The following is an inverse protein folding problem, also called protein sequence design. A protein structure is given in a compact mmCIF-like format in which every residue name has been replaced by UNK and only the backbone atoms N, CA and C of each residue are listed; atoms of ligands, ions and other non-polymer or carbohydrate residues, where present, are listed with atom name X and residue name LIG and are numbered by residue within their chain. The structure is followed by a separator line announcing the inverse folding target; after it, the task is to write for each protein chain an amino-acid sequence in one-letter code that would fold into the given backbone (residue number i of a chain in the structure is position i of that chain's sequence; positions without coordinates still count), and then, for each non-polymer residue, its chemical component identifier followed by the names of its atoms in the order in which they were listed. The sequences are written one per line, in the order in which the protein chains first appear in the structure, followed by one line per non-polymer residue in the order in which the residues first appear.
data_IF_168707838997
#
_entry.id   IF_168707838997
#
_cell.length_a   1.000
_cell.length_b   1.000
_cell.length_c   1.000
_cell.angle_alpha   90.00
_cell.angle_beta   90.00
_cell.angle_gamma   90.00
#
_symmetry.space_group_name_H-M   'P 1'
#
loop_
_entity.id
_entity.type
_entity.pdbx_description
1 polymer ?
#
# COMPACT_ATOMS: atom_id res chain seq x y z
N UNK A 1 -6.25 -30.68 6.59
CA UNK A 1 -7.21 -29.87 5.79
C UNK A 1 -6.36 -28.53 5.96
N UNK A 2 -5.87 -28.21 6.51
CA UNK A 2 -4.90 -26.84 6.94
C UNK A 2 -4.35 -26.42 5.70
N UNK A 3 -3.56 -27.02 4.87
CA UNK A 3 -2.32 -26.39 3.98
C UNK A 3 -3.43 -25.83 2.78
N UNK A 4 -4.37 -25.96 2.61
CA UNK A 4 -5.01 -25.17 1.87
C UNK A 4 -5.44 -23.57 1.55
N UNK A 5 -4.94 -23.23 2.68
CA UNK A 5 -5.60 -21.83 3.06
C UNK A 5 -4.15 -20.99 2.41
N UNK A 6 -2.85 -21.18 2.64
CA UNK A 6 -2.00 -20.81 2.90
C UNK A 6 -1.47 -20.79 0.93
N UNK A 7 -2.00 -21.53 0.30
CA UNK A 7 -1.91 -21.95 -1.20
C UNK A 7 -2.76 -20.60 -1.44
N UNK A 8 -3.83 -20.78 -0.85
CA UNK A 8 -5.06 -19.57 -1.30
C UNK A 8 -4.88 -18.56 -1.15
N UNK A 9 -3.29 -17.99 -0.23
CA UNK A 9 -2.86 -16.66 -0.45
C UNK A 9 -1.98 -16.15 -1.46
N UNK A 10 -1.18 -17.64 -1.85
CA UNK A 10 -0.15 -17.22 -2.81
C UNK A 10 -0.78 -16.79 -4.26
N UNK A 11 -1.98 -18.31 -4.92
CA UNK A 11 -2.91 -18.77 -5.65
C UNK A 11 -4.04 -17.57 -5.73
N UNK A 12 -4.09 -16.21 -4.75
CA UNK A 12 -4.87 -15.07 -4.17
C UNK A 12 -3.98 -13.76 -4.83
N UNK A 13 -2.25 -14.51 -4.72
CA UNK A 13 -1.12 -13.07 -5.16
C UNK A 13 -1.56 -13.22 -6.69
N UNK A 14 -1.30 -14.37 -7.26
CA UNK A 14 -1.19 -14.46 -8.24
C UNK A 14 -2.76 -14.14 -9.07
N UNK A 15 -3.56 -14.65 -8.29
CA UNK A 15 -4.72 -14.65 -8.82
C UNK A 15 -5.42 -12.96 -8.56
N UNK A 16 -4.27 -12.15 -7.81
CA UNK A 16 -4.84 -10.53 -8.09
C UNK A 16 -4.22 -10.16 -8.96
N UNK A 17 -3.50 -10.16 -9.84
CA UNK A 17 -3.00 -9.87 -10.86
C UNK A 17 -4.23 -9.66 -11.99
N UNK A 18 -5.16 -10.45 -11.40
CA UNK A 18 -6.46 -10.67 -12.31
C UNK A 18 -8.02 -9.71 -11.92
N UNK A 19 -7.66 -9.69 -10.21
CA UNK A 19 -8.60 -9.15 -9.20
C UNK A 19 -9.24 -7.71 -10.07
N UNK A 20 -10.10 -7.75 -11.24
CA UNK A 20 -10.91 -6.56 -11.06
C UNK A 20 -10.78 -6.21 -9.35
N UNK A 21 -9.93 -5.12 -9.36
CA UNK A 21 -10.57 -4.10 -8.05
C UNK A 21 -12.09 -3.75 -8.34
N UNK A 22 -12.77 -4.43 -7.53
CA UNK A 22 -14.17 -4.19 -7.41
C UNK A 22 -14.93 -2.66 -6.99
N UNK A 23 -13.80 -1.40 -7.53
CA UNK A 23 -13.73 -0.03 -7.77
C UNK A 23 -14.55 0.71 -6.08
N UNK A 24 -14.67 -0.17 -5.35
CA UNK A 24 -15.03 0.27 -4.26
C UNK A 24 -14.66 1.01 -3.37
N UNK A 25 -12.93 0.50 -2.78
CA UNK A 25 -12.04 1.27 -2.22
C UNK A 25 -11.21 2.06 -3.45
N UNK A 26 -11.29 3.25 -2.27
CA UNK A 26 -11.32 4.60 -2.85
C UNK A 26 -10.34 5.53 -1.83
N UNK A 27 -9.36 6.06 -2.30
CA UNK A 27 -8.79 7.19 -1.64
C UNK A 27 -9.23 8.18 -2.66
N UNK A 28 -9.89 9.18 -2.04
CA UNK A 28 -10.12 11.18 -2.92
C UNK A 28 -9.25 11.77 -2.16
N UNK A 29 -8.73 12.98 -3.10
CA UNK A 29 -7.44 13.53 -2.04
C UNK A 29 -8.45 15.12 -3.02
N UNK A 30 -8.65 15.83 -2.22
CA UNK A 30 -9.40 17.37 -2.62
C UNK A 30 -8.13 18.44 -1.98
N UNK A 31 -7.91 19.07 -3.17
CA UNK A 31 -6.82 20.31 -3.06
C UNK A 31 -7.41 21.86 -3.32
N UNK A 32 -7.84 22.64 -2.39
CA UNK A 32 -8.24 23.82 -2.94
C UNK A 32 -6.99 24.83 -3.18
N UNK A 33 -7.51 25.85 -3.63
CA UNK A 33 -6.52 27.08 -4.17
C UNK A 33 -5.53 27.84 -3.39
N UNK A 34 -6.67 28.16 -2.23
CA UNK A 34 -5.95 28.30 -0.61
C UNK A 34 -4.73 27.56 0.02
N UNK A 35 -4.36 25.84 -1.14
CA UNK A 35 -3.73 25.22 -0.53
C UNK A 35 -4.42 23.93 1.09
N UNK A 36 -5.68 24.72 0.73
CA UNK A 36 -6.33 23.52 2.03
C UNK A 36 -6.70 22.43 1.44
N UNK A 37 -6.95 21.01 2.33
CA UNK A 37 -7.14 19.91 1.33
C UNK A 37 -7.99 19.34 1.84
N UNK A 38 -9.13 18.25 1.73
CA UNK A 38 -9.02 17.12 2.12
C UNK A 38 -9.31 15.59 1.97
N UNK A 39 -9.17 14.56 2.35
CA UNK A 39 -8.92 13.38 2.31
C UNK A 39 -10.05 12.57 2.50
N UNK A 40 -10.99 11.87 1.45
CA UNK A 40 -11.63 10.83 2.04
C UNK A 40 -11.41 9.26 1.44
N UNK A 41 -11.41 8.27 2.32
CA UNK A 41 -10.94 7.23 2.35
C UNK A 41 -12.60 5.91 2.47
N UNK A 42 -12.79 5.34 1.37
CA UNK A 42 -13.82 4.99 0.99
C UNK A 42 -13.74 2.97 0.94
N UNK A 43 -13.77 2.07 2.03
CA UNK A 43 -13.34 0.63 2.05
C UNK A 43 -14.21 0.02 2.68
N UNK A 44 -14.85 -1.71 2.74
CA UNK A 44 -15.41 -2.46 3.52
C UNK A 44 -14.90 -2.28 4.72
N UNK A 45 -15.91 -2.24 5.86
CA UNK A 45 -15.79 -2.77 7.13
C UNK A 45 -15.98 -3.89 8.09
N UNK A 46 -15.05 -3.96 8.75
CA UNK A 46 -15.68 -4.92 9.92
C UNK A 46 -16.71 -4.49 10.67
N UNK A 47 -17.69 -5.57 11.41
CA UNK A 47 -18.52 -5.21 11.76
C UNK A 47 -18.53 -4.08 13.08
N UNK A 48 -17.37 -4.33 13.96
CA UNK A 48 -16.99 -3.84 15.12
C UNK A 48 -16.50 -2.01 14.60
N UNK A 49 -15.75 -2.12 13.56
CA UNK A 49 -15.23 -0.69 12.96
C UNK A 49 -16.67 0.21 12.59
N UNK A 50 -17.52 -0.15 12.13
CA UNK A 50 -18.87 0.35 11.41
C UNK A 50 -20.08 0.27 12.87
N UNK A 51 -20.02 -0.31 13.58
CA UNK A 51 -20.44 -0.16 14.56
C UNK A 51 -20.09 0.46 16.28
N UNK A 52 -18.93 1.25 16.01
CA UNK A 52 -18.03 1.84 16.96
C UNK A 52 -18.84 3.03 16.80
N UNK A 53 -18.98 3.74 18.16
CA UNK A 53 -19.23 5.06 18.33
C UNK A 53 -18.13 6.31 17.09
N UNK A 54 -19.01 7.31 17.14
CA UNK A 54 -18.13 8.42 16.43
C UNK A 54 -16.90 9.10 16.93
N UNK A 55 -16.98 9.03 18.33
CA UNK A 55 -16.21 9.25 19.35
C UNK A 55 -14.93 8.32 19.53
N UNK A 56 -15.00 7.59 19.27
CA UNK A 56 -14.40 6.10 19.05
C UNK A 56 -13.69 5.80 18.21
N UNK A 57 -12.05 5.58 18.13
CA UNK A 57 -10.87 5.59 17.22
C UNK A 57 -11.26 4.10 16.50
N UNK A 58 -11.10 3.81 15.36
CA UNK A 58 -11.24 2.50 14.80
C UNK A 58 -10.13 1.83 13.89
N UNK A 59 -10.28 0.77 14.05
CA UNK A 59 -9.22 -0.12 13.12
C UNK A 59 -9.80 -1.18 12.16
N UNK A 60 -9.55 -1.26 10.51
CA UNK A 60 -9.44 -1.97 10.18
C UNK A 60 -8.90 -2.06 9.10
N UNK A 61 -8.15 -3.07 8.70
CA UNK A 61 -6.99 -4.39 7.93
C UNK A 61 -6.16 -3.30 8.06
N UNK A 62 -5.40 -2.78 9.47
CA UNK A 62 -4.14 -2.44 9.93
C UNK A 62 -4.60 -0.67 9.69
N UNK A 63 -5.43 -0.12 8.86
CA UNK A 63 -5.86 1.39 8.69
C UNK A 63 -6.42 2.02 10.25
N UNK A 64 -5.75 2.59 10.74
CA UNK A 64 -6.33 3.73 12.18
C UNK A 64 -6.91 4.45 12.13
N UNK A 65 -7.95 5.02 12.11
CA UNK A 65 -8.92 6.15 11.84
C UNK A 65 -8.82 6.70 13.70
N UNK A 66 -8.30 7.76 13.90
CA UNK A 66 -8.51 8.97 15.01
C UNK A 66 -9.75 9.00 14.76
N UNK A 67 -10.92 9.32 16.29
CA UNK A 67 -12.40 10.61 16.87
C UNK A 67 -12.03 11.74 15.49
N UNK A 68 -10.93 12.31 15.11
CA UNK A 68 -10.86 13.53 14.08
C UNK A 68 -11.14 13.45 12.79
N UNK A 69 -11.64 11.89 12.46
CA UNK A 69 -12.02 11.61 11.01
C UNK A 69 -13.83 11.63 11.23
N UNK A 70 -14.20 12.70 10.20
CA UNK A 70 -15.61 12.17 10.34
C UNK A 70 -15.85 10.98 9.58
N UNK A 71 -17.36 10.15 9.84
CA UNK A 71 -17.84 8.72 9.63
C UNK A 71 -19.01 8.51 9.07
N UNK A 72 -19.19 8.15 8.03
CA UNK A 72 -20.64 7.36 7.28
C UNK A 72 -20.39 6.28 7.02
N UNK A 73 -21.77 5.62 6.63
CA UNK A 73 -21.55 4.45 5.76
C UNK A 73 -22.45 4.69 4.61
N UNK A 74 -22.23 3.67 3.60
CA UNK A 74 -23.68 3.73 2.47
C UNK A 74 -23.28 1.77 2.30
N UNK A 75 -24.66 1.91 1.12
CA UNK A 75 -25.09 0.82 0.78
C UNK A 75 -24.07 0.62 -0.74
N UNK A 76 -23.23 -0.13 -0.99
CA UNK A 76 -21.97 -0.37 -2.33
C UNK A 76 -23.33 0.10 -3.38
N UNK A 77 -22.77 1.09 -4.32
CA UNK A 77 -23.59 1.35 -5.41
C UNK A 77 -25.01 2.42 -4.92
N UNK A 78 -25.25 2.49 -3.74
CA UNK A 78 -25.50 3.65 -3.50
C UNK A 78 -24.61 5.16 -3.30
N UNK A 79 -25.59 6.12 -3.43
CA UNK A 79 -25.02 7.32 -3.00
C UNK A 79 -25.61 7.97 -1.70
N UNK A 80 -26.27 7.36 -1.09
CA UNK A 80 -27.17 7.64 0.03
C UNK A 80 -25.83 7.51 1.52
N UNK A 81 -25.26 7.99 1.93
CA UNK A 81 -24.54 8.04 2.71
C UNK A 81 -25.67 8.17 4.63
N UNK A 82 -25.05 7.17 5.24
CA UNK A 82 -25.27 7.21 7.14
C UNK A 82 -24.22 7.92 7.82
N UNK A 83 -25.16 8.32 9.00
CA UNK A 83 -24.17 8.27 10.29
C UNK A 83 -24.01 7.05 10.93
N UNK A 84 -22.25 7.28 11.15
CA UNK A 84 -22.45 5.69 12.29
C UNK A 84 -22.68 5.86 13.87
N UNK A 85 -23.37 5.14 14.73
CA UNK A 85 -23.03 3.87 14.59
C UNK A 85 -23.98 3.22 13.24
N UNK A 86 -23.92 2.04 12.46
CA UNK A 86 -24.59 1.29 11.95
C UNK A 86 -24.79 0.32 13.18
N UNK A 87 -26.35 0.63 13.50
CA UNK A 87 -27.26 -0.54 14.40
C UNK A 87 -27.26 -1.84 14.11
N UNK A 88 -27.24 -2.90 15.46
CA UNK A 88 -27.28 -4.13 15.17
C UNK A 88 -28.75 -4.73 14.29
N UNK A 89 -29.49 -3.81 14.38
CA UNK A 89 -31.04 -4.11 14.01
C UNK A 89 -31.01 -3.79 12.44
N UNK A 90 -29.99 -2.25 11.70
CA UNK A 90 -29.82 -2.71 10.92
C UNK A 90 -28.86 -3.00 9.88
N UNK A 91 -27.80 -3.75 10.84
CA UNK A 91 -27.17 -4.87 10.05
C UNK A 91 -27.74 -6.10 10.06
N UNK A 92 -28.54 -6.88 11.09
CA UNK A 92 -29.87 -7.79 10.83
C UNK A 92 -30.62 -7.93 9.66
N UNK A 93 -31.03 -6.20 9.50
CA UNK A 93 -31.69 -5.94 8.19
C UNK A 93 -31.19 -6.40 6.95
N UNK A 94 -29.97 -5.27 6.61
CA UNK A 94 -29.05 -5.85 5.81
C UNK A 94 -28.36 -7.61 5.14
N UNK A 95 -28.17 -8.44 6.02
CA UNK A 95 -28.08 -9.92 6.24
C UNK A 95 -29.29 -10.22 5.52
N UNK A 96 -30.74 -9.60 5.56
CA UNK A 96 -31.05 -10.76 5.27
C UNK A 96 -32.28 -10.11 4.48
N UNK A 97 -31.74 -9.29 3.76
CA UNK A 97 -31.52 -8.66 2.14
C UNK A 97 -30.33 -9.30 1.70
N UNK A 98 -29.42 -9.31 1.98
CA UNK A 98 -28.18 -10.18 1.45
C UNK A 98 -27.68 -11.53 2.00
N UNK A 99 -28.63 -12.89 2.06
CA UNK A 99 -28.79 -13.52 2.43
C UNK A 99 -27.57 -14.43 2.09
N UNK A 100 -26.80 -14.71 1.28
CA UNK A 100 -26.20 -14.92 0.31
C UNK A 100 -24.43 -14.76 0.24
N UNK A 101 -24.30 -13.23 1.01
CA UNK A 101 -23.25 -12.49 0.85
C UNK A 101 -23.13 -12.10 2.24
N UNK A 102 -21.43 -11.86 2.72
CA UNK A 102 -21.53 -11.13 3.53
C UNK A 102 -22.26 -9.70 3.97
N UNK A 103 -22.26 -9.01 5.10
CA UNK A 103 -22.83 -7.74 4.85
C UNK A 103 -21.47 -6.70 4.52
N UNK A 104 -20.64 -7.07 5.18
CA UNK A 104 -19.12 -7.01 4.55
C UNK A 104 -18.92 -6.03 3.63
N UNK A 105 -19.38 -6.59 2.68
CA UNK A 105 -18.80 -6.84 1.02
C UNK A 105 -20.02 -5.97 0.43
N UNK A 106 -21.06 -5.61 1.00
CA UNK A 106 -22.33 -5.11 0.41
C UNK A 106 -22.22 -3.36 1.32
N UNK A 107 -21.17 -3.23 2.27
CA UNK A 107 -21.23 -1.65 2.95
C UNK A 107 -20.03 -0.99 2.32
N UNK A 108 -19.61 0.14 2.18
CA UNK A 108 -19.05 1.03 2.46
C UNK A 108 -19.06 1.81 3.77
N UNK A 109 -17.78 1.90 4.26
CA UNK A 109 -17.55 2.87 5.40
C UNK A 109 -16.84 3.94 4.63
N UNK A 110 -16.64 5.15 5.17
CA UNK A 110 -16.14 6.44 4.52
C UNK A 110 -15.74 7.08 5.55
N UNK A 111 -14.66 7.58 5.64
CA UNK A 111 -13.70 8.15 6.67
C UNK A 111 -13.18 9.67 5.76
N UNK A 112 -13.83 11.00 6.55
CA UNK A 112 -13.14 11.86 5.57
C UNK A 112 -12.23 13.06 6.93
N UNK A 113 -11.40 13.67 6.67
CA UNK A 113 -10.92 14.94 7.50
C UNK A 113 -10.43 16.12 6.10
N UNK A 114 -10.53 17.37 6.88
CA UNK A 114 -10.06 18.30 6.98
C UNK A 114 -8.95 18.55 6.72
N UNK A 115 -8.29 19.32 6.20
CA UNK A 115 -6.53 19.49 6.42
C UNK A 115 -6.28 21.04 6.59
N UNK A 116 -5.01 21.75 6.73
CA UNK A 116 -5.11 23.19 6.62
C UNK A 116 -4.15 23.18 5.29
N UNK A 117 -2.98 22.28 5.37
CA UNK A 117 -2.23 21.85 4.04
C UNK A 117 -2.11 20.39 3.85
N UNK A 118 -1.09 20.28 2.77
CA UNK A 118 -0.91 19.02 2.61
C UNK A 118 0.33 18.33 2.97
N UNK A 119 0.72 19.18 3.79
CA UNK A 119 1.88 18.26 5.04
C UNK A 119 1.04 17.85 5.79
N UNK A 120 0.08 18.21 6.75
CA UNK A 120 -0.71 17.84 7.47
C UNK A 120 -1.68 16.56 6.77
N UNK A 121 -1.99 16.57 5.97
CA UNK A 121 -2.71 15.41 5.19
C UNK A 121 -1.78 14.66 5.15
N UNK A 122 -0.36 14.86 4.77
CA UNK A 122 0.32 13.23 4.66
C UNK A 122 0.52 12.98 5.76
N UNK A 123 1.12 13.29 7.13
CA UNK A 123 1.61 13.08 8.06
C UNK A 123 0.05 12.59 8.90
N UNK A 124 -1.04 12.78 8.95
CA UNK A 124 -1.79 12.39 8.65
C UNK A 124 -2.17 10.56 8.31
N UNK A 125 -1.94 10.69 7.27
CA UNK A 125 -2.18 9.50 6.15
C UNK A 125 -0.93 7.95 6.45
N UNK A 126 0.01 8.68 7.13
CA UNK A 126 1.24 8.17 7.88
C UNK A 126 0.32 7.63 9.33
N UNK A 127 -0.06 8.28 9.70
CA UNK A 127 -1.00 7.92 11.32
C UNK A 127 -1.73 7.10 10.94
N UNK A 128 -2.50 6.57 10.08
CA UNK A 128 -3.90 6.10 9.48
C UNK A 128 -3.36 4.72 9.05
N UNK A 129 -1.82 4.37 7.93
CA UNK A 129 -1.47 3.08 7.58
C UNK A 129 -0.58 2.66 8.72
N UNK A 130 0.17 3.59 9.81
CA UNK A 130 1.27 2.90 10.71
C UNK A 130 1.87 1.57 10.21
N UNK A 131 2.79 1.95 10.23
CA UNK A 131 3.76 0.60 10.13
C UNK A 131 4.01 0.13 8.55
N UNK A 132 2.95 0.30 8.02
CA UNK A 132 2.68 -0.33 6.43
C UNK A 132 3.62 1.10 5.52
N UNK A 133 3.33 2.13 5.61
CA UNK A 133 3.88 3.01 4.34
C UNK A 133 3.97 4.43 4.95
N UNK A 134 4.65 5.48 4.90
CA UNK A 134 4.86 6.96 5.06
C UNK A 134 3.92 7.31 3.63
N UNK A 135 3.90 8.82 3.72
CA UNK A 135 3.00 9.54 3.04
C UNK A 135 3.82 10.58 3.43
N UNK A 136 4.52 11.40 2.37
CA UNK A 136 5.04 13.05 2.00
C UNK A 136 4.50 13.81 1.18
N UNK A 137 3.58 14.78 0.92
CA UNK A 137 3.70 15.30 -0.03
C UNK A 137 3.70 17.09 0.12
N UNK A 138 3.72 17.40 -0.66
CA UNK A 138 4.16 18.87 -0.88
C UNK A 138 3.11 19.59 -2.19
N UNK A 139 2.50 20.67 -2.19
CA UNK A 139 2.01 21.92 -2.75
C UNK A 139 2.92 22.79 -3.03
N UNK A 140 3.21 23.09 -4.33
CA UNK A 140 3.84 24.34 -4.66
C UNK A 140 2.72 25.06 -5.37
N UNK A 141 3.15 26.79 -5.22
CA UNK A 141 2.19 27.55 -6.11
C UNK A 141 2.99 28.72 -7.28
N UNK A 142 2.49 28.48 -8.12
CA UNK A 142 3.72 29.36 -8.95
C UNK A 142 3.20 30.42 -9.87
N UNK A 143 2.72 31.72 -8.99
CA UNK A 143 1.83 32.57 -9.32
C UNK A 143 2.72 33.19 -10.82
N UNK A 144 1.65 33.50 -11.75
CA UNK A 144 2.20 34.39 -13.03
C UNK A 144 1.36 35.07 -13.21
N UNK A 145 0.90 36.02 -14.32
CA UNK A 145 0.29 37.11 -14.46
C UNK A 145 -1.08 37.02 -14.88
N UNK A 146 -0.93 36.13 -15.37
CA UNK A 146 -2.73 35.30 -16.29
C UNK A 146 -2.82 34.46 -15.63
N UNK A 147 -2.60 33.26 -14.94
CA UNK A 147 -2.31 32.21 -14.28
C UNK A 147 -1.48 31.77 -13.49
N UNK A 148 -2.13 30.92 -12.09
CA UNK A 148 -0.92 30.39 -11.04
C UNK A 148 -0.98 28.61 -11.67
N UNK A 149 -0.14 28.34 -11.88
CA UNK A 149 0.25 27.02 -11.50
C UNK A 149 0.26 26.24 -10.18
N UNK A 150 -0.11 25.22 -10.05
CA UNK A 150 0.04 24.10 -8.48
C UNK A 150 0.21 23.50 -9.32
N UNK A 151 1.77 22.60 -8.55
CA UNK A 151 2.69 21.51 -8.71
C UNK A 151 2.50 21.00 -7.16
N UNK A 152 1.62 19.47 -7.30
CA UNK A 152 1.47 18.78 -6.37
C UNK A 152 1.94 17.14 -6.44
N UNK A 153 2.69 17.00 -5.72
CA UNK A 153 3.54 15.60 -5.31
C UNK A 153 3.13 15.20 -3.90
N UNK A 154 3.55 13.49 -4.07
CA UNK A 154 3.08 12.49 -3.05
C UNK A 154 3.69 11.74 -3.09
N UNK A 155 4.52 11.10 -2.44
CA UNK A 155 5.43 10.11 -2.38
C UNK A 155 4.44 8.87 -1.09
N UNK A 156 4.76 7.97 -1.28
CA UNK A 156 4.02 6.98 -0.65
C UNK A 156 5.55 5.83 -0.77
N UNK A 157 5.79 5.47 0.71
CA UNK A 157 7.22 4.41 1.20
C UNK A 157 7.08 3.62 2.10
N UNK A 158 7.30 2.20 1.47
CA UNK A 158 7.00 1.56 3.17
C UNK A 158 8.14 2.26 4.03
N UNK A 159 7.61 1.81 5.23
CA UNK A 159 8.70 2.60 6.67
C UNK A 159 9.61 2.09 6.83
N UNK A 160 9.63 0.45 7.04
CA UNK A 160 10.41 -0.33 7.52
C UNK A 160 10.28 -1.44 6.72
N UNK A 161 11.02 -0.89 5.30
CA UNK A 161 11.15 -2.51 4.30
C UNK A 161 11.73 -3.46 5.34
N UNK A 162 13.35 -3.33 5.83
CA UNK A 162 13.75 -4.25 6.69
C UNK A 162 12.99 -5.14 7.52
N UNK A 163 11.98 -4.49 8.16
CA UNK A 163 11.32 -5.40 9.35
C UNK A 163 10.51 -6.06 8.62
N UNK A 164 9.99 -5.64 7.61
CA UNK A 164 8.97 -6.35 6.85
C UNK A 164 9.84 -7.91 5.81
N UNK A 165 10.74 -7.37 5.46
CA UNK A 165 11.62 -7.95 4.19
C UNK A 165 13.09 -8.04 4.98
N UNK A 166 13.80 -9.29 5.76
CA UNK A 166 14.34 -9.37 6.55
C UNK A 166 15.91 -9.68 5.46
N UNK A 167 16.09 -9.68 4.35
CA UNK A 167 16.84 -9.73 3.46
C UNK A 167 16.59 -8.85 2.24
N UNK A 168 17.44 -8.02 1.58
CA UNK A 168 17.59 -7.24 0.86
C UNK A 168 16.93 -8.16 -0.76
N UNK A 169 16.06 -7.41 -1.55
CA UNK A 169 15.26 -8.24 -2.73
C UNK A 169 16.33 -8.08 -3.58
N UNK A 170 17.09 -6.94 -3.72
CA UNK A 170 18.23 -6.96 -4.85
C UNK A 170 19.28 -8.15 -4.98
N UNK A 171 19.67 -9.12 -4.08
CA UNK A 171 20.15 -10.04 -3.69
C UNK A 171 19.90 -11.41 -4.97
N UNK A 172 18.55 -11.32 -5.56
CA UNK A 172 17.48 -12.15 -6.03
C UNK A 172 17.51 -11.55 -7.13
N UNK A 173 17.15 -10.36 -7.40
CA UNK A 173 16.64 -9.67 -8.69
C UNK A 173 16.96 -8.56 -8.92
N UNK A 174 17.38 -8.11 -10.71
CA UNK A 174 17.66 -6.61 -10.62
C UNK A 174 16.59 -5.57 -10.24
N UNK A 175 16.85 -4.44 -9.95
CA UNK A 175 15.97 -3.26 -9.67
C UNK A 175 15.36 -3.15 -11.01
N UNK A 176 15.01 -3.62 -12.08
CA UNK A 176 14.22 -3.56 -12.99
C UNK A 176 13.32 -4.99 -13.40
N UNK A 177 13.94 -5.86 -12.68
CA UNK A 177 13.49 -7.18 -12.93
C UNK A 177 12.06 -7.27 -12.00
N UNK A 178 13.00 -6.70 -10.56
CA UNK A 178 12.04 -5.91 -9.10
C UNK A 178 10.68 -5.46 -9.72
N UNK A 179 10.99 -3.68 -10.32
CA UNK A 179 10.20 -3.12 -11.01
C UNK A 179 9.10 -3.95 -11.96
N UNK A 180 9.56 -4.38 -12.88
CA UNK A 180 8.72 -5.34 -14.10
C UNK A 180 7.52 -6.25 -13.04
N UNK A 181 8.45 -6.69 -12.21
CA UNK A 181 7.15 -7.98 -11.31
C UNK A 181 5.76 -6.99 -10.30
N UNK A 182 6.57 -6.23 -9.77
CA UNK A 182 5.43 -5.51 -8.80
C UNK A 182 4.61 -4.72 -9.25
N UNK A 183 5.25 -3.87 -11.05
CA UNK A 183 4.70 -2.57 -11.43
C UNK A 183 4.26 -2.93 -12.82
N UNK A 184 4.61 -3.55 -13.16
CA UNK A 184 4.26 -4.01 -14.97
C UNK A 184 5.33 -3.08 -15.64
N UNK A 185 6.59 -2.05 -14.93
CA UNK A 185 7.36 -1.23 -15.73
C UNK A 185 8.72 -1.43 -15.16
N UNK A 186 9.96 -1.37 -15.86
CA UNK A 186 9.88 -1.36 -17.32
C UNK A 186 9.38 -3.05 -17.98
N UNK A 187 8.56 -2.98 -19.40
CA UNK A 187 8.11 -4.05 -19.51
C UNK A 187 9.31 -4.57 -20.46
N UNK A 188 9.61 -5.56 -19.48
CA UNK A 188 10.55 -7.08 -20.06
C UNK A 188 10.19 -7.54 -20.98
N UNK A 189 9.06 -8.20 -20.95
CA UNK A 189 8.58 -9.02 -22.27
C UNK A 189 8.22 -8.79 -23.37
N UNK A 190 8.62 -7.33 -23.63
CA UNK A 190 8.45 -6.18 -24.64
C UNK A 190 8.96 -6.98 -26.04
N UNK A 191 8.36 -7.05 -26.97
CA UNK A 191 9.00 -7.97 -28.25
C UNK A 191 9.29 -9.59 -27.71
N UNK A 192 8.91 -10.22 -27.08
CA UNK A 192 8.78 -12.01 -26.79
C UNK A 192 7.57 -12.28 -26.95
N UNK A 193 8.29 -13.55 -27.74
CA UNK A 193 6.43 -14.34 -27.86
C UNK A 193 6.03 -15.35 -26.64
N UNK A 194 5.22 -15.31 -26.94
CA UNK A 194 4.42 -15.86 -25.60
C UNK A 194 5.14 -17.22 -24.66
N UNK A 195 5.66 -17.95 -25.51
CA UNK A 195 6.72 -18.84 -25.10
C UNK A 195 7.95 -18.11 -24.16
N UNK A 196 8.73 -17.32 -24.42
CA UNK A 196 9.47 -16.49 -23.97
C UNK A 196 9.15 -15.75 -22.72
N UNK A 197 8.03 -14.99 -22.90
CA UNK A 197 7.28 -14.58 -21.75
C UNK A 197 7.04 -15.30 -20.82
N UNK A 198 6.06 -16.65 -21.22
CA UNK A 198 6.30 -17.34 -20.18
C UNK A 198 7.54 -17.76 -19.24
N UNK A 199 8.76 -18.15 -19.47
CA UNK A 199 10.11 -18.80 -19.58
C UNK A 199 10.45 -17.33 -18.38
N UNK A 200 10.53 -16.08 -18.90
CA UNK A 200 10.75 -15.05 -18.01
C UNK A 200 10.13 -14.92 -16.62
N UNK A 201 8.52 -15.06 -16.74
CA UNK A 201 8.00 -14.89 -15.50
C UNK A 201 8.13 -16.05 -14.73
N UNK A 202 7.95 -17.48 -15.06
CA UNK A 202 8.65 -18.39 -14.61
C UNK A 202 9.85 -18.37 -13.86
N UNK A 203 10.67 -17.85 -13.94
CA UNK A 203 12.32 -17.42 -13.76
C UNK A 203 12.01 -16.48 -12.60
N UNK A 204 11.83 -15.34 -12.70
CA UNK A 204 11.19 -14.03 -11.88
C UNK A 204 10.45 -14.57 -10.74
N UNK A 205 9.34 -15.06 -11.31
CA UNK A 205 8.40 -16.01 -9.76
C UNK A 205 9.47 -17.22 -8.98
N UNK A 206 10.27 -17.64 -9.91
CA UNK A 206 11.23 -18.60 -8.88
C UNK A 206 12.22 -18.11 -7.75
N UNK A 207 12.70 -16.54 -8.69
CA UNK A 207 13.95 -15.73 -7.43
C UNK A 207 12.92 -14.78 -6.81
N UNK A 208 11.82 -14.80 -6.84
CA UNK A 208 11.05 -13.54 -6.00
C UNK A 208 10.54 -14.56 -4.57
N UNK A 209 9.86 -16.00 -5.42
CA UNK A 209 9.81 -16.99 -4.01
C UNK A 209 10.91 -17.41 -3.13
N UNK A 210 11.96 -17.29 -3.81
CA UNK A 210 13.74 -17.81 -2.97
C UNK A 210 13.80 -16.52 -1.88
N UNK A 211 13.48 -15.40 -2.59
CA UNK A 211 13.75 -14.37 -1.42
C UNK A 211 12.74 -14.13 -0.86
N UNK A 212 11.20 -14.54 -0.75
CA UNK A 212 10.40 -14.95 0.37
C UNK A 212 11.02 -15.80 1.45
N UNK A 213 11.25 -17.20 0.74
CA UNK A 213 11.68 -18.42 1.49
C UNK A 213 13.05 -17.64 2.62
N UNK A 214 13.83 -16.77 1.75
CA UNK A 214 15.56 -16.18 2.21
C UNK A 214 14.83 -15.42 3.49
N UNK A 215 14.29 -14.47 3.46
CA UNK A 215 12.95 -13.83 4.42
C UNK A 215 12.52 -14.11 5.42
N UNK A 216 11.69 -15.18 5.10
CA UNK A 216 11.38 -16.46 6.74
C UNK A 216 12.29 -17.02 6.81
N UNK A 217 13.18 -17.97 6.22
CA UNK A 217 14.28 -18.20 7.00
C UNK A 217 15.16 -17.55 8.16
N UNK A 218 15.19 -16.46 7.10
CA UNK A 218 16.32 -15.41 8.09
C UNK A 218 15.28 -14.48 9.54
N UNK A 219 13.92 -14.91 9.38
CA UNK A 219 13.58 -14.24 10.68
C UNK A 219 13.57 -15.28 11.92
N UNK A 220 13.03 -16.81 11.10
CA UNK A 220 13.07 -18.13 12.13
C UNK A 220 14.26 -17.93 12.30
N UNK A 221 15.49 -17.97 12.09
CA UNK A 221 17.07 -18.61 12.50
C UNK A 221 17.09 -17.66 13.24
N UNK A 222 16.77 -16.16 13.22
CA UNK A 222 17.04 -14.82 14.08
C UNK A 222 16.15 -15.23 15.74
N UNK A 223 14.66 -15.39 14.99
CA UNK A 223 13.93 -15.68 16.61
C UNK A 223 14.47 -16.90 17.10
N UNK A 224 14.54 -18.20 16.74
CA UNK A 224 15.62 -19.25 17.11
C UNK A 224 16.78 -18.70 17.92
N UNK A 225 17.90 -17.82 17.40
CA UNK A 225 18.76 -17.56 18.42
C UNK A 225 19.05 -16.39 19.29
N UNK A 226 17.43 -16.27 19.70
CA UNK A 226 17.02 -15.59 21.10
C UNK A 226 16.83 -16.89 22.31
N UNK A 227 16.46 -18.21 21.66
CA UNK A 227 16.42 -19.33 22.54
C UNK A 227 17.84 -20.30 22.28
N UNK A 228 18.69 -19.64 21.63
CA UNK A 228 20.06 -20.36 21.58
C UNK A 228 20.43 -21.18 22.88
N UNK A 229 20.30 -20.42 24.05
CA UNK A 229 20.92 -21.26 25.63
C UNK A 229 20.19 -22.22 26.15
N UNK A 230 18.99 -22.07 25.30
CA UNK A 230 18.23 -23.76 25.69
C UNK A 230 18.36 -24.88 24.71
N UNK A 231 19.31 -24.70 24.39
CA UNK A 231 19.80 -25.79 23.40
C UNK A 231 20.78 -26.86 23.99
N UNK A 232 20.45 -27.94 23.90
CA UNK A 232 21.81 -28.89 24.89
C UNK A 232 22.68 -29.51 23.81
N UNK A 233 23.78 -29.12 24.05
CA UNK A 233 25.17 -29.63 23.20
C UNK A 233 25.01 -28.78 22.25
N UNK A 234 24.60 -27.68 21.77
CA UNK A 234 24.59 -27.64 20.37
C UNK A 234 26.11 -27.77 19.36
N UNK A 235 25.97 -27.70 17.81
CA UNK A 235 27.00 -28.58 17.52
C UNK A 235 28.31 -27.54 17.15
N UNK A 236 28.06 -25.87 17.29
CA UNK A 236 28.41 -24.97 17.23
C UNK A 236 28.22 -23.77 18.08
N UNK A 237 29.32 -23.20 18.27
CA UNK A 237 28.96 -21.92 19.50
C UNK A 237 27.85 -20.95 18.96
N UNK A 238 27.55 -19.62 19.68
CA UNK A 238 25.99 -19.03 19.40
C UNK A 238 26.90 -17.83 18.47
N UNK A 239 28.22 -17.59 18.51
CA UNK A 239 28.90 -16.91 17.55
C UNK A 239 28.94 -17.27 16.52
N UNK A 240 29.11 -18.40 16.63
CA UNK A 240 29.55 -19.13 15.07
C UNK A 240 27.63 -19.36 14.80
N UNK A 241 26.69 -19.73 15.57
CA UNK A 241 25.42 -19.84 15.10
C UNK A 241 25.01 -18.61 14.06
N UNK A 242 25.32 -17.41 14.80
CA UNK A 242 24.94 -15.95 14.06
C UNK A 242 25.75 -16.20 12.89
N UNK A 243 27.18 -16.47 12.94
CA UNK A 243 27.80 -15.85 12.12
C UNK A 243 27.13 -16.87 10.56
N UNK A 244 26.54 -18.15 10.72
CA UNK A 244 26.02 -18.88 9.42
C UNK A 244 25.01 -18.78 9.03
N UNK A 245 24.15 -17.74 9.45
CA UNK A 245 23.42 -17.29 8.96
C UNK A 245 22.78 -16.69 7.67
N UNK A 246 24.01 -16.05 7.10
CA UNK A 246 23.95 -16.12 5.29
C UNK A 246 23.94 -17.18 4.69
N UNK A 247 24.86 -17.90 5.31
CA UNK A 247 25.09 -19.32 4.54
C UNK A 247 23.85 -20.20 4.57
N UNK A 248 22.85 -20.44 5.60
CA UNK A 248 21.80 -20.99 5.54
C UNK A 248 20.46 -20.64 4.82
N UNK A 249 20.64 -18.99 5.14
CA UNK A 249 19.21 -18.47 4.39
C UNK A 249 19.94 -18.70 2.67
N UNK A 250 20.72 -18.46 2.17
CA UNK A 250 21.07 -18.49 0.58
C UNK A 250 21.68 -20.26 0.38
N UNK A 251 21.10 -20.74 1.39
CA UNK A 251 21.21 -22.04 0.58
C UNK A 251 20.59 -22.64 -0.33
N UNK A 252 21.08 -23.77 -1.25
CA UNK A 252 19.74 -24.77 -1.84
C UNK A 252 18.58 -25.01 -1.25
N UNK A 253 18.76 -25.34 -0.15
CA UNK A 253 17.21 -26.13 0.59
C UNK A 253 16.46 -24.83 0.78
N UNK A 254 16.46 -23.57 1.30
CA UNK A 254 15.93 -22.82 1.37
C UNK A 254 15.23 -22.57 -0.16
N UNK A 255 16.01 -22.08 -1.17
CA UNK A 255 15.65 -22.18 -2.49
C UNK A 255 14.04 -22.80 -2.90
N UNK A 256 14.59 -23.93 -2.66
CA UNK A 256 13.33 -25.09 -3.03
C UNK A 256 12.45 -25.40 -1.98
N UNK A 257 12.44 -24.48 -0.78
CA UNK A 257 11.70 -24.53 0.20
C UNK A 257 9.91 -24.11 -0.24
N UNK A 258 8.60 -24.89 -0.01
CA UNK A 258 7.57 -24.22 -0.18
C UNK A 258 7.51 -22.98 0.43
N UNK A 259 6.85 -22.24 -0.68
CA UNK A 259 6.32 -20.46 -0.06
C UNK A 259 5.90 -20.97 1.14
N UNK A 260 5.74 -20.10 2.26
CA UNK A 260 4.55 -20.40 3.46
C UNK A 260 5.33 -22.07 4.20
N UNK A 261 6.02 -22.40 3.70
CA UNK A 261 6.37 -23.88 4.43
C UNK A 261 6.23 -24.16 5.85
N UNK A 262 5.30 -25.20 6.40
CA UNK A 262 5.38 -25.55 7.77
C UNK A 262 7.09 -25.46 8.52
N UNK A 263 6.70 -24.81 9.64
CA UNK A 263 7.71 -24.54 10.55
C UNK A 263 8.95 -26.16 10.61
N UNK A 264 8.50 -27.02 10.20
CA UNK A 264 9.08 -28.63 10.37
C UNK A 264 9.96 -28.80 9.68
N UNK A 265 9.34 -28.20 7.83
CA UNK A 265 10.55 -27.96 7.02
C UNK A 265 11.68 -27.29 7.32
N UNK A 266 11.60 -25.82 7.72
CA UNK A 266 12.67 -25.23 8.63
C UNK A 266 13.33 -25.97 9.67
N UNK A 267 12.92 -26.43 10.28
CA UNK A 267 13.48 -27.55 11.01
C UNK A 267 14.71 -28.46 10.91
N UNK A 268 13.64 -28.90 9.42
CA UNK A 268 14.33 -30.21 8.47
C UNK A 268 15.75 -29.16 8.19
N UNK A 269 15.77 -28.23 7.53
CA UNK A 269 16.80 -27.86 6.72
C UNK A 269 18.01 -27.18 7.73
N UNK A 270 17.32 -26.69 8.99
CA UNK A 270 18.63 -26.55 10.28
C UNK A 270 19.29 -27.79 10.65
N UNK A 271 18.26 -28.65 10.64
CA UNK A 271 18.86 -30.18 11.28
C UNK A 271 19.91 -30.59 10.04
N UNK A 272 19.81 -30.71 9.05
CA UNK A 272 20.70 -30.90 7.86
C UNK A 272 21.51 -30.20 7.57
N UNK A 273 21.41 -28.80 7.28
CA UNK A 273 22.45 -27.95 7.77
C UNK A 273 23.95 -28.01 8.64
N UNK A 274 23.44 -28.47 9.90
CA UNK A 274 24.60 -28.48 11.28
C UNK A 274 24.54 -29.67 10.85
N UNK A 275 23.76 -30.73 10.56
CA UNK A 275 23.93 -32.46 10.71
C UNK A 275 23.56 -32.87 12.13
N UNK A 276 22.85 -32.38 12.23
CA UNK A 276 22.47 -32.03 14.11
C UNK A 276 21.06 -32.18 14.60
N UNK A 277 20.38 -32.69 15.36
CA UNK A 277 19.14 -32.42 15.71
C UNK A 277 18.99 -31.70 17.32
N UNK A 278 20.22 -31.05 17.67
CA UNK A 278 20.23 -30.21 18.60
C UNK A 278 19.29 -29.24 18.64
N UNK A 279 19.10 -28.39 17.56
CA UNK A 279 18.13 -27.45 17.65
C UNK A 279 16.78 -28.10 17.05
N UNK A 280 16.53 -28.98 16.83
CA UNK A 280 14.92 -29.50 16.88
C UNK A 280 14.19 -29.28 17.68
N UNK A 281 14.21 -29.35 18.98
CA UNK A 281 13.17 -29.11 20.19
C UNK A 281 12.88 -27.57 20.09
N UNK A 282 13.64 -26.58 19.79
CA UNK A 282 13.43 -24.68 19.35
C UNK A 282 11.99 -24.91 18.15
N UNK A 283 12.04 -26.17 17.44
CA UNK A 283 10.84 -26.04 16.56
C UNK A 283 9.67 -26.77 16.81
N UNK A 284 10.08 -27.55 17.72
CA UNK A 284 8.45 -28.63 18.29
C UNK A 284 6.69 -28.15 18.63
N UNK A 285 7.25 -26.38 19.03
CA UNK A 285 5.75 -25.82 19.46
C UNK A 285 5.42 -25.49 18.11
N UNK A 286 4.64 -25.89 17.71
CA UNK A 286 4.36 -25.22 15.88
C UNK A 286 2.70 -24.76 16.23
N UNK A 287 2.36 -24.86 17.21
CA UNK A 287 1.52 -23.41 17.82
C UNK A 287 2.14 -22.06 17.96
N UNK A 288 2.97 -21.77 18.69
CA UNK A 288 3.96 -20.81 19.19
C UNK A 288 4.48 -20.16 17.77
N UNK A 289 4.91 -20.94 16.80
CA UNK A 289 5.59 -21.18 15.71
C UNK A 289 4.68 -20.35 14.89
N UNK A 290 3.03 -20.62 14.45
CA UNK A 290 2.22 -20.41 13.72
C UNK A 290 2.02 -19.06 14.44
N UNK A 291 1.89 -18.63 16.13
CA UNK A 291 0.92 -17.24 15.84
C UNK A 291 2.25 -16.38 15.56
N UNK A 292 3.81 -16.38 15.85
CA UNK A 292 5.11 -15.87 15.64
C UNK A 292 4.98 -15.66 14.21
N UNK A 293 4.74 -16.56 13.12
CA UNK A 293 5.00 -16.32 11.80
C UNK A 293 3.58 -15.44 11.36
N UNK A 294 2.26 -15.84 11.71
CA UNK A 294 1.11 -14.76 11.75
C UNK A 294 1.44 -13.26 12.06
N UNK A 295 1.96 -12.90 13.14
CA UNK A 295 2.26 -11.79 13.66
C UNK A 295 3.50 -11.08 12.31
N UNK A 296 4.39 -12.39 11.92
CA UNK A 296 5.35 -11.19 11.26
C UNK A 296 4.67 -11.11 9.87
N UNK A 297 3.84 -11.54 9.43
CA UNK A 297 3.19 -11.80 7.89
C UNK A 297 2.30 -10.88 7.93
N UNK A 298 1.22 -10.50 9.01
CA UNK A 298 0.74 -10.11 9.36
C UNK A 298 0.31 -8.47 8.46
N UNK A 299 1.77 -8.00 8.63
CA UNK A 299 2.08 -6.41 7.85
C UNK A 299 2.10 -6.07 6.16
N UNK A 300 2.95 -7.48 5.95
CA UNK A 300 2.84 -7.75 4.77
C UNK A 300 1.70 -8.53 3.89
N UNK A 301 0.81 -9.10 4.37
CA UNK A 301 -0.50 -9.18 4.20
C UNK A 301 -1.43 -7.90 3.95
N UNK A 302 -1.24 -7.25 4.84
CA UNK A 302 -2.15 -5.93 4.82
C UNK A 302 -1.58 -5.08 3.79
N UNK A 303 -0.55 -5.06 3.39
CA UNK A 303 0.58 -4.62 2.57
C UNK A 303 -0.18 -4.85 1.03
N UNK A 304 -0.35 -5.98 0.84
CA UNK A 304 -0.64 -6.85 -0.48
C UNK A 304 -1.98 -6.74 -0.77
N UNK A 305 -3.08 -6.77 0.27
CA UNK A 305 -4.05 -6.74 0.05
C UNK A 305 -4.39 -5.16 -0.42
N UNK A 306 -3.86 -4.73 0.15
CA UNK A 306 -4.08 -3.10 0.02
C UNK A 306 -3.84 -2.71 -1.43
N UNK A 307 -4.95 -2.35 -2.14
CA UNK A 307 -5.36 -1.80 -3.68
C UNK A 307 -6.23 -0.42 -3.76
N UNK A 308 -6.61 0.32 -3.11
CA UNK A 308 -7.17 1.73 -2.90
C UNK A 308 -7.21 2.22 -4.29
N UNK A 309 -8.34 3.10 -5.11
CA UNK A 309 -7.95 3.81 -6.26
C UNK A 309 -7.73 5.07 -5.74
N UNK A 310 -7.04 5.89 -6.26
CA UNK A 310 -6.12 6.85 -5.91
C UNK A 310 -6.60 8.07 -6.57
N UNK A 311 -7.90 9.22 -6.32
CA UNK A 311 -7.89 9.80 -7.05
C UNK A 311 -8.29 11.03 -6.49
N UNK A 312 -7.82 12.19 -7.14
CA UNK A 312 -7.25 13.57 -6.62
C UNK A 312 -7.63 14.64 -7.70
N UNK A 313 -8.48 15.83 -6.72
CA UNK A 313 -8.80 16.82 -7.50
C UNK A 313 -8.23 17.85 -7.27
N UNK A 314 -7.67 18.78 -8.00
CA UNK A 314 -6.59 19.44 -8.04
C UNK A 314 -7.59 20.99 -8.26
N UNK A 315 -7.08 22.42 -8.18
CA UNK A 315 -7.53 23.65 -8.61
C UNK A 315 -7.63 23.78 -10.32
N UNK A 316 -8.46 24.16 -10.55
CA UNK A 316 -8.37 24.70 -11.89
C UNK A 316 -8.42 23.53 -12.86
N UNK A 317 -7.61 23.66 -13.58
CA UNK A 317 -6.91 22.61 -15.32
C UNK A 317 -6.58 22.03 -14.70
N UNK A 318 -6.09 20.81 -14.71
CA UNK A 318 -4.95 19.86 -14.83
C UNK A 318 -4.23 19.53 -16.23
N UNK A 319 -3.10 20.36 -16.55
CA UNK A 319 -1.88 20.27 -17.18
C UNK A 319 -1.10 19.25 -17.73
N UNK A 320 -0.69 18.52 -16.51
CA UNK A 320 0.17 17.49 -16.43
C UNK A 320 -0.54 16.76 -15.48
N UNK A 321 -0.25 15.05 -15.57
CA UNK A 321 -0.92 14.08 -14.72
C UNK A 321 0.04 13.14 -14.46
N UNK A 322 1.32 13.25 -14.78
CA UNK A 322 2.39 12.07 -14.71
C UNK A 322 1.63 10.95 -15.45
N UNK A 323 1.68 10.16 -14.34
CA UNK A 323 1.34 8.85 -15.00
C UNK A 323 -0.19 8.43 -14.71
N UNK A 324 -0.80 9.21 -14.16
CA UNK A 324 -2.65 9.26 -14.02
C UNK A 324 -3.35 9.65 -14.93
N UNK A 325 -4.40 8.83 -15.03
CA UNK A 325 -5.28 9.18 -15.89
C UNK A 325 -6.10 9.99 -15.67
N UNK A 326 -6.25 11.04 -16.47
CA UNK A 326 -7.32 12.66 -16.30
C UNK A 326 -9.22 12.12 -16.82
N UNK A 327 -9.87 12.09 -15.65
CA UNK A 327 -11.16 11.89 -16.03
C UNK A 327 -12.12 13.21 -15.74
N UNK A 328 -12.22 14.30 -16.63
CA UNK A 328 -12.97 15.55 -16.15
C UNK A 328 -12.23 16.37 -15.32
N UNK A 329 -12.32 16.51 -13.94
CA UNK A 329 -11.46 16.96 -13.52
C UNK A 329 -10.73 16.50 -11.90
N UNK A 330 -10.53 14.88 -12.20
CA UNK A 330 -10.18 13.75 -11.58
C UNK A 330 -9.16 13.19 -12.15
N UNK A 331 -8.00 13.41 -11.39
CA UNK A 331 -7.24 12.31 -11.69
C UNK A 331 -6.63 11.69 -10.90
N UNK A 332 -6.56 10.31 -11.93
CA UNK A 332 -7.11 8.68 -11.44
C UNK A 332 -5.40 7.83 -11.29
N UNK A 333 -5.16 7.55 -10.16
CA UNK A 333 -3.64 6.51 -10.58
C UNK A 333 -4.18 4.96 -9.85
N UNK A 334 -3.67 4.18 -10.27
CA UNK A 334 -3.92 3.07 -10.03
C UNK A 334 -2.19 2.61 -8.49
N UNK A 335 -3.23 1.68 -7.66
CA UNK A 335 -1.87 1.64 -6.75
C UNK A 335 -2.33 0.52 -6.14
N UNK A 336 -1.12 -0.11 -5.75
CA UNK A 336 -1.61 -1.32 -5.05
C UNK A 336 -0.48 -1.70 -3.66
N UNK A 337 -0.61 -2.19 -2.81
CA UNK A 337 0.83 -1.69 -1.71
C UNK A 337 2.10 -2.63 -1.97
N UNK A 338 2.02 -3.62 -2.79
CA UNK A 338 3.09 -4.04 -3.37
C UNK A 338 3.92 -3.78 -4.62
N UNK A 339 3.11 -2.51 -5.13
CA UNK A 339 4.54 -1.59 -6.21
C UNK A 339 4.95 -0.78 -4.90
N UNK A 340 5.21 -1.11 -3.67
CA UNK A 340 5.77 0.07 -2.89
C UNK A 340 6.93 -0.59 -2.58
N UNK A 341 6.96 -1.80 -2.93
CA UNK A 341 8.36 -3.38 -2.85
C UNK A 341 9.36 -2.37 -3.46
N UNK A 342 9.68 -2.40 -4.68
CA UNK A 342 10.92 -2.26 -5.69
C UNK A 342 11.68 -0.97 -5.27
N UNK A 343 10.62 -0.14 -5.11
CA UNK A 343 10.86 1.89 -4.76
C UNK A 343 9.77 2.42 -4.22
N UNK A 344 9.24 3.49 -3.99
CA UNK A 344 8.52 4.52 -3.59
C UNK A 344 7.52 4.76 -4.79
N UNK A 345 6.17 5.04 -3.98
CA UNK A 345 5.17 5.57 -5.20
C UNK A 345 5.11 7.10 -5.27
N UNK A 346 5.07 7.24 -6.43
CA UNK A 346 4.94 8.90 -6.62
C UNK A 346 3.89 9.35 -7.49
N UNK A 347 3.37 10.09 -6.87
CA UNK A 347 2.35 11.11 -7.74
C UNK A 347 2.30 12.38 -8.04
N UNK A 348 2.11 13.01 -9.09
CA UNK A 348 3.14 14.24 -9.49
C UNK A 348 1.36 14.89 -10.46
N UNK A 349 1.44 15.81 -9.88
CA UNK A 349 0.37 16.63 -10.57
C UNK A 349 0.44 18.13 -11.01
N UNK A 350 0.34 18.80 -12.06
CA UNK A 350 0.00 19.90 -12.20
C UNK A 350 -1.19 20.49 -12.91
N UNK A 351 -1.40 21.83 -12.16
CA UNK A 351 -2.67 22.30 -12.76
C UNK A 351 -2.67 23.48 -12.92
N UNK A 352 -3.55 24.23 -13.11
CA UNK A 352 -3.51 25.61 -13.57
C UNK A 352 -4.77 26.44 -13.57
N UNK A 353 -4.96 27.56 -12.60
CA UNK A 353 -6.07 28.32 -12.76
C UNK A 353 -5.89 29.46 -13.22
N UNK A 354 -6.88 29.81 -13.91
CA UNK A 354 -6.52 31.46 -14.71
C UNK A 354 -6.75 32.57 -13.87
N UNK A 355 -6.04 33.50 -13.94
CA UNK A 355 -6.10 34.62 -13.02
C UNK A 355 -6.97 35.88 -13.59
N UNK A 356 -8.53 35.43 -13.52
CA UNK A 356 -9.32 36.04 -14.18
C UNK A 356 -9.23 38.00 -14.39
N UNK A 357 -9.19 37.76 -12.71
CA UNK A 357 -9.06 39.70 -12.27
C UNK A 357 -7.82 40.67 -13.14
N UNK A 358 -6.73 39.23 -13.21
CA UNK A 358 -5.41 39.94 -14.06
C UNK A 358 -5.75 40.59 -15.74
N UNK A 359 -6.72 39.75 -16.60
CA UNK A 359 -7.08 39.94 -17.24
C UNK A 359 -8.26 41.41 -17.69
N UNK A 360 -8.95 41.79 -16.59
CA UNK A 360 -9.28 42.53 -16.29
C UNK A 360 -8.58 44.15 -15.87
N UNK A 361 -7.61 43.97 -15.47
CA UNK A 361 -6.75 44.91 -14.85
C UNK A 361 -5.76 45.52 -16.22
N UNK A 362 -5.32 44.44 -16.75
CA UNK A 362 -4.71 44.50 -18.03
C UNK A 362 -5.27 45.49 -19.18
N UNK A 363 -6.69 45.00 -19.22
CA UNK A 363 -7.65 45.81 -19.84
C UNK A 363 -8.17 47.05 -19.86
N UNK A 364 -7.80 47.31 -18.59
CA UNK A 364 -8.23 48.40 -17.62
C UNK A 364 -7.12 49.80 -18.19
N UNK A 365 -5.86 49.01 -17.90
CA UNK A 365 -4.87 49.75 -17.90
C UNK A 365 -4.00 50.09 -19.56
N UNK A 366 -4.91 49.01 -20.60
CA UNK A 366 -4.51 49.31 -22.04
C UNK A 366 -5.40 50.50 -22.19
N UNK A 367 -6.77 50.56 -21.72
CA UNK A 367 -7.74 50.98 -22.33
C UNK A 367 -8.05 52.96 -21.78
N UNK A 368 -6.95 52.74 -20.70
CA UNK A 368 -5.90 54.25 -19.75
C UNK A 368 -4.96 54.57 -20.78
N UNK A 369 -4.13 53.54 -21.03
CA UNK A 369 -3.06 54.15 -21.85
C UNK A 369 -3.60 54.73 -23.03
N UNK A 370 -4.12 53.96 -23.82
CA UNK A 370 -4.67 54.51 -25.35
C UNK A 370 -5.81 55.80 -25.01
N UNK A 371 -6.62 55.70 -24.12
CA UNK A 371 -7.53 56.92 -23.39
C UNK A 371 -6.43 58.31 -23.55
N UNK A 372 -5.23 58.29 -22.87
CA UNK A 372 -4.06 58.76 -22.47
C UNK A 372 -3.68 59.71 -23.95
N UNK A 373 -3.60 58.71 -24.74
CA UNK A 373 -2.41 58.55 -26.15
C UNK A 373 -3.59 60.08 -27.12
N UNK A 374 -4.86 59.55 -26.93
CA UNK A 374 -5.59 60.46 -27.61
C UNK A 374 -5.90 61.51 -26.99
N UNK A 375 -5.60 61.58 -25.63
CA UNK A 375 -5.90 63.31 -24.69
C UNK A 375 -4.92 63.86 -25.19
N UNK A 376 -3.78 63.72 -24.97
CA UNK A 376 -2.20 64.61 -25.20
C UNK A 376 -2.53 64.70 -26.73
N UNK A 377 -3.11 64.00 -27.71
CA UNK A 377 -2.70 64.36 -29.61
C UNK A 377 -3.57 65.40 -29.43
N UNK A 378 -4.93 65.89 -28.85
CA UNK A 378 -5.63 67.18 -29.24
C UNK A 378 -4.75 68.38 -28.52
#
# INVERSE_FOLDING_TARGET
MKTNRILIIVAAAVLLLTSCNNGHERMLTIINEDGTCSREMSFHPYPNSVMASSDEPIENDGLHFGADWQRSWSVVGDSVCHPIPLTQEQWDSLQRVFPKQTVRDKILMHTKRNFQNVSEMSDSLTSVVRHLFKATASLDKHFKWFYTDYVYQETLAITDIEQIFSVPLDRFVSADTASYWFTGQPNLADGLTGAEQKELLDEIEANISHWFNACTMAFVYTYASLRYDEVKNPPVSKEQYLALKDSIVMSPAVRNMDLFSDISQVSKIIKDFYHSDAYTPLFSDSKEWERVLDKKYKSYEYLMMMAPQLDYVMPGKVIDAGNGVVEGNVVRYRFSGERLIPHPYDVAITSRVTNVWAFIVTFLVIILAVGSFFYYRK
#
